data_IF_764034734917
#
_entry.id   IF_764034734917
#
_cell.length_a   1.000
_cell.length_b   1.000
_cell.length_c   1.000
_cell.angle_alpha   90.00
_cell.angle_beta   90.00
_cell.angle_gamma   90.00
#
_symmetry.space_group_name_H-M   'P 1'
#
loop_
_entity.id
_entity.type
_entity.pdbx_description
1 polymer ?
#
# COMPACT_ATOMS: atom_id res chain seq x y z
N UNK A 1 -4.04 79.28 -21.08
CA UNK A 1 -2.31 78.89 -20.81
C UNK A 1 -2.66 77.86 -20.61
N UNK A 2 -2.42 76.96 -20.90
CA UNK A 2 -1.81 75.47 -20.36
C UNK A 2 -0.04 75.49 -20.06
N UNK A 3 0.91 75.16 -19.04
CA UNK A 3 0.48 73.83 -19.05
C UNK A 3 0.75 73.33 -17.37
N UNK A 4 0.15 72.52 -16.71
CA UNK A 4 -0.11 70.84 -17.41
C UNK A 4 1.50 70.06 -16.38
N UNK A 5 1.37 69.17 -16.37
CA UNK A 5 2.58 68.03 -15.90
C UNK A 5 3.37 68.47 -15.25
N UNK A 6 3.88 68.44 -13.85
CA UNK A 6 5.00 67.81 -13.32
C UNK A 6 4.74 66.30 -11.87
N UNK A 7 5.27 65.59 -11.95
CA UNK A 7 5.17 64.05 -11.30
C UNK A 7 4.40 63.05 -11.64
N UNK A 8 4.04 62.41 -12.65
CA UNK A 8 3.61 61.30 -13.12
C UNK A 8 4.64 60.50 -14.05
N UNK A 9 6.23 60.88 -13.83
CA UNK A 9 7.13 60.84 -14.18
C UNK A 9 7.82 59.64 -13.07
N UNK A 10 7.09 58.64 -12.85
CA UNK A 10 8.33 57.52 -12.67
C UNK A 10 7.72 56.47 -12.50
N UNK A 11 6.43 56.04 -13.29
CA UNK A 11 5.97 55.16 -13.88
C UNK A 11 7.05 54.52 -15.14
N UNK A 12 7.83 53.42 -14.87
CA UNK A 12 8.57 52.60 -15.31
C UNK A 12 9.53 52.95 -16.00
N UNK A 13 10.49 52.46 -15.01
CA UNK A 13 12.08 52.22 -15.30
C UNK A 13 12.05 50.88 -15.68
N UNK A 14 11.93 50.58 -16.87
CA UNK A 14 12.55 49.27 -17.27
C UNK A 14 13.93 48.58 -16.88
N UNK A 15 13.63 47.77 -15.75
CA UNK A 15 15.04 47.68 -14.71
C UNK A 15 14.93 46.10 -15.55
N UNK A 16 15.29 46.16 -17.02
CA UNK A 16 16.49 45.27 -17.68
C UNK A 16 17.73 44.39 -16.51
N UNK A 17 17.66 43.73 -15.97
CA UNK A 17 18.33 42.69 -15.29
C UNK A 17 19.67 41.94 -16.30
N UNK A 18 20.48 41.93 -15.79
CA UNK A 18 21.74 41.26 -16.64
C UNK A 18 21.52 40.02 -17.05
N UNK A 19 21.95 39.57 -17.78
CA UNK A 19 20.99 38.53 -19.00
C UNK A 19 21.96 37.13 -17.99
N UNK A 20 23.13 37.74 -17.04
CA UNK A 20 23.77 36.32 -16.08
C UNK A 20 22.37 36.58 -15.07
N UNK A 21 21.53 36.98 -14.91
CA UNK A 21 20.20 36.89 -13.77
C UNK A 21 19.62 35.97 -14.26
N UNK A 22 18.92 36.04 -15.59
CA UNK A 22 18.81 35.43 -16.26
C UNK A 22 18.81 33.53 -16.62
N UNK A 23 19.89 33.46 -16.77
CA UNK A 23 21.10 32.37 -16.69
C UNK A 23 20.94 31.75 -15.83
N UNK A 24 21.52 32.48 -14.70
CA UNK A 24 20.88 32.02 -13.07
C UNK A 24 19.90 31.57 -12.42
N UNK A 25 18.83 32.64 -12.96
CA UNK A 25 17.31 31.89 -12.39
C UNK A 25 16.90 30.67 -13.15
N UNK A 26 17.44 30.38 -14.94
CA UNK A 26 16.86 29.25 -15.34
C UNK A 26 17.90 27.87 -14.98
N UNK A 27 18.79 28.16 -14.36
CA UNK A 27 19.82 27.39 -14.04
C UNK A 27 19.07 26.78 -12.41
N UNK A 28 18.45 27.82 -11.69
CA UNK A 28 18.32 27.54 -10.39
C UNK A 28 16.93 26.49 -10.56
N UNK A 29 15.82 27.41 -11.67
CA UNK A 29 14.85 26.28 -12.19
C UNK A 29 14.91 25.11 -12.18
N UNK A 30 15.99 25.02 -13.48
CA UNK A 30 16.39 23.06 -13.79
C UNK A 30 16.91 22.63 -12.71
N UNK A 31 17.48 23.22 -11.31
CA UNK A 31 18.02 22.25 -10.61
C UNK A 31 16.80 21.99 -9.33
N UNK A 32 16.09 23.09 -9.44
CA UNK A 32 14.87 22.33 -8.76
C UNK A 32 13.75 21.48 -9.38
N UNK A 33 13.81 21.56 -10.68
CA UNK A 33 13.14 20.13 -11.23
C UNK A 33 13.80 19.34 -11.63
N UNK A 34 15.22 19.28 -11.29
CA UNK A 34 15.81 17.79 -11.84
C UNK A 34 15.67 16.95 -10.39
N UNK A 35 15.36 18.08 -8.89
CA UNK A 35 15.77 17.73 -7.63
C UNK A 35 14.50 16.93 -7.27
N UNK A 36 12.92 18.01 -7.88
CA UNK A 36 11.92 17.70 -7.71
C UNK A 36 11.57 15.78 -8.55
N UNK A 37 12.11 15.58 -9.58
CA UNK A 37 12.22 14.51 -10.86
C UNK A 37 13.18 13.46 -9.86
N UNK A 38 14.12 13.87 -9.37
CA UNK A 38 15.35 12.71 -8.62
C UNK A 38 14.33 12.25 -7.05
N UNK A 39 13.70 13.57 -6.71
CA UNK A 39 13.04 12.81 -5.45
C UNK A 39 11.67 12.44 -5.63
N UNK A 40 11.42 12.71 -6.92
CA UNK A 40 9.80 11.54 -7.05
C UNK A 40 10.48 9.83 -7.52
N UNK A 41 11.72 9.72 -8.16
CA UNK A 41 11.99 8.44 -8.34
C UNK A 41 12.57 8.05 -7.77
N UNK A 42 13.06 8.70 -6.63
CA UNK A 42 14.04 7.77 -5.26
C UNK A 42 13.02 8.21 -4.39
N UNK A 43 11.82 8.50 -4.33
CA UNK A 43 10.95 8.50 -3.38
C UNK A 43 10.68 6.69 -3.46
N UNK A 44 10.69 6.56 -1.95
CA UNK A 44 10.89 4.67 -1.49
C UNK A 44 10.10 4.10 -2.12
N UNK A 45 9.97 3.16 -3.22
CA UNK A 45 9.07 2.60 -3.75
C UNK A 45 7.74 1.89 -2.49
N UNK A 46 8.14 1.53 -1.12
CA UNK A 46 7.55 0.77 -0.06
C UNK A 46 6.81 2.05 0.41
N UNK A 47 7.09 3.29 0.54
CA UNK A 47 6.81 4.43 1.42
C UNK A 47 5.29 5.10 0.64
N UNK A 48 5.14 4.84 -0.62
CA UNK A 48 3.95 5.05 -1.69
C UNK A 48 2.82 4.18 -1.19
N UNK A 49 3.03 3.20 -0.73
CA UNK A 49 1.82 1.92 -0.17
C UNK A 49 1.57 1.68 1.03
N UNK A 50 2.84 2.58 1.84
CA UNK A 50 2.94 2.12 3.18
C UNK A 50 1.46 2.94 3.77
N UNK A 51 0.95 2.20 4.88
CA UNK A 51 -0.07 2.31 5.69
C UNK A 51 -1.72 1.25 5.70
N UNK A 52 -2.31 1.76 6.46
CA UNK A 52 -3.97 0.61 6.13
C UNK A 52 -4.61 1.07 5.15
N UNK A 53 -5.15 -0.01 4.36
CA UNK A 53 -5.66 0.27 2.91
C UNK A 53 -6.86 -0.83 3.55
N UNK A 54 -8.48 0.04 3.17
CA UNK A 54 -9.60 -1.23 3.16
C UNK A 54 -10.38 -1.15 1.71
N UNK A 55 -10.93 -2.61 1.14
CA UNK A 55 -11.40 -2.21 0.18
C UNK A 55 -12.91 -1.77 0.01
N UNK A 56 -13.26 -0.90 -0.88
CA UNK A 56 -14.70 -0.16 -0.89
C UNK A 56 -15.68 -1.11 -0.07
N UNK A 57 -15.94 -2.07 -0.42
CA UNK A 57 -16.39 -2.70 -0.17
C UNK A 57 -16.66 -3.66 1.49
N UNK A 58 -15.55 -3.07 1.88
CA UNK A 58 -15.14 -3.39 3.21
C UNK A 58 -14.77 -5.36 3.63
N UNK A 59 -14.26 -6.00 2.82
CA UNK A 59 -14.67 -7.25 2.70
C UNK A 59 -13.17 -7.70 3.12
N UNK A 60 -12.06 -7.02 2.55
CA UNK A 60 -10.88 -6.99 2.80
C UNK A 60 -10.01 -5.63 3.43
N UNK A 61 -8.82 -5.93 4.39
CA UNK A 61 -8.07 -5.06 4.69
C UNK A 61 -6.54 -5.38 3.83
N UNK A 62 -6.03 -4.20 3.61
CA UNK A 62 -4.35 -4.36 3.69
C UNK A 62 -3.76 -3.52 4.52
N UNK A 63 -2.63 -4.10 5.21
CA UNK A 63 -1.86 -3.09 5.85
C UNK A 63 -0.08 -3.60 5.09
N UNK A 64 0.44 -2.38 4.69
CA UNK A 64 1.85 -1.94 4.08
C UNK A 64 2.63 -1.69 5.35
N UNK A 65 3.54 -2.21 5.44
CA UNK A 65 5.04 -1.49 6.37
C UNK A 65 6.38 -1.41 6.27
N UNK A 66 6.99 -0.51 5.70
CA UNK A 66 7.78 -0.83 4.79
C UNK A 66 7.96 -1.81 3.53
N UNK A 67 9.06 -3.01 3.63
CA UNK A 67 8.24 -4.10 2.53
C UNK A 67 7.89 -4.94 2.81
N UNK A 68 6.78 -5.15 3.89
CA UNK A 68 6.39 -5.94 4.52
C UNK A 68 4.88 -5.67 4.19
N UNK A 69 4.20 -6.45 3.93
CA UNK A 69 2.49 -6.27 3.93
C UNK A 69 1.36 -7.42 4.38
N UNK A 70 0.11 -7.04 4.35
CA UNK A 70 -0.46 -8.49 5.12
C UNK A 70 -2.46 -8.00 4.71
N UNK A 71 -2.66 -9.18 4.15
CA UNK A 71 -3.74 -8.73 3.01
C UNK A 71 -4.85 -9.92 4.14
N UNK A 72 -5.59 -9.14 5.05
CA UNK A 72 -6.59 -9.94 5.88
C UNK A 72 -8.32 -10.34 4.88
N UNK A 73 -8.71 -11.33 5.11
CA UNK A 73 -9.76 -11.63 5.25
C UNK A 73 -10.86 -11.91 6.57
N UNK A 74 -11.37 -10.88 6.79
CA UNK A 74 -12.33 -10.98 8.41
C UNK A 74 -12.84 -11.90 8.42
N UNK A 75 -13.41 -12.37 9.14
CA UNK A 75 -15.01 -12.96 8.89
C UNK A 75 -14.91 -14.30 8.18
N UNK A 76 -13.50 -14.78 7.94
CA UNK A 76 -13.69 -15.78 7.26
C UNK A 76 -14.58 -17.39 7.06
N UNK A 77 -15.04 -16.79 5.80
CA UNK A 77 -15.87 -18.35 6.25
C UNK A 77 -17.12 -18.32 7.07
N UNK A 78 -17.61 -16.58 6.84
CA UNK A 78 -18.89 -16.45 7.96
C UNK A 78 -18.54 -16.73 9.48
N UNK A 79 -17.14 -17.29 9.95
CA UNK A 79 -17.33 -17.12 11.17
C UNK A 79 -16.24 -16.15 11.94
N UNK A 80 -17.32 -15.61 12.87
CA UNK A 80 -16.71 -14.17 13.93
C UNK A 80 -15.28 -14.43 14.33
N UNK A 81 -14.30 -13.68 14.80
CA UNK A 81 -13.16 -13.96 14.71
C UNK A 81 -12.07 -14.82 14.64
N UNK A 82 -12.59 -15.55 12.99
CA UNK A 82 -11.71 -16.11 12.08
C UNK A 82 -10.97 -15.32 11.78
N UNK A 83 -9.85 -15.06 11.02
CA UNK A 83 -9.50 -13.99 9.96
C UNK A 83 -8.57 -14.98 8.79
N UNK A 84 -8.61 -14.93 7.90
CA UNK A 84 -7.38 -15.64 6.86
C UNK A 84 -6.53 -14.12 6.23
N UNK A 85 -5.04 -14.53 6.57
CA UNK A 85 -4.66 -13.53 6.43
C UNK A 85 -3.15 -14.45 5.64
N UNK A 86 -3.20 -13.43 4.19
CA UNK A 86 -1.81 -13.51 3.68
C UNK A 86 -0.70 -12.93 3.99
N UNK A 87 0.26 -12.71 4.02
CA UNK A 87 1.65 -11.81 4.83
C UNK A 87 2.64 -12.35 3.97
N UNK A 88 3.49 -11.08 3.43
CA UNK A 88 4.40 -11.51 2.60
C UNK A 88 5.64 -9.79 1.93
N UNK A 89 6.31 -9.92 1.49
CA UNK A 89 7.11 -8.58 1.16
C UNK A 89 6.56 -7.93 -0.24
N UNK A 90 6.34 -7.40 -0.06
CA UNK A 90 6.56 -6.43 -1.74
C UNK A 90 7.57 -6.57 -2.83
N UNK A 91 7.38 -6.75 -3.27
CA UNK A 91 8.58 -6.88 -4.82
C UNK A 91 7.59 -5.84 -6.32
N UNK A 92 9.03 -5.34 -6.64
CA UNK A 92 8.50 -3.68 -7.71
C UNK A 92 8.43 -5.02 -8.72
N UNK A 93 7.56 -4.51 -9.42
CA UNK A 93 6.81 -5.42 -10.72
C UNK A 93 7.12 -3.72 -11.62
N UNK A 94 6.82 -2.39 -11.17
CA UNK A 94 6.70 -1.33 -12.31
C UNK A 94 6.92 0.33 -11.52
N UNK A 95 6.94 1.14 -11.93
CA UNK A 95 6.60 2.53 -11.35
C UNK A 95 5.79 2.45 -10.25
N UNK A 96 4.37 1.96 -10.43
CA UNK A 96 3.48 1.75 -9.24
C UNK A 96 2.49 0.76 -9.39
N UNK A 97 3.48 -0.63 -9.51
CA UNK A 97 2.80 -1.89 -9.94
C UNK A 97 3.63 -2.67 -8.87
N UNK A 98 3.10 -3.31 -7.88
CA UNK A 98 3.41 -4.41 -6.74
C UNK A 98 2.80 -5.75 -6.87
N UNK A 99 3.92 -6.62 -6.03
CA UNK A 99 3.47 -8.03 -6.27
C UNK A 99 4.04 -8.16 -4.91
N UNK A 100 3.80 -9.23 -4.77
CA UNK A 100 3.61 -10.31 -2.94
C UNK A 100 4.62 -10.94 -3.80
N UNK A 101 5.84 -11.45 -2.46
CA UNK A 101 6.90 -12.41 -2.85
C UNK A 101 6.82 -12.90 -1.36
N UNK A 102 7.56 -13.88 -1.05
CA UNK A 102 7.75 -14.68 -0.25
C UNK A 102 6.27 -15.16 1.02
N UNK A 103 5.42 -15.08 0.10
CA UNK A 103 4.13 -15.05 0.68
C UNK A 103 3.62 -16.41 1.50
N UNK A 104 2.87 -16.18 2.91
CA UNK A 104 2.92 -17.36 3.60
C UNK A 104 1.09 -17.09 3.43
N UNK A 105 0.19 -18.09 3.75
CA UNK A 105 -0.85 -18.30 4.47
C UNK A 105 -0.77 -18.72 5.66
N UNK A 106 -2.22 -17.51 6.49
CA UNK A 106 -2.05 -17.50 8.08
C UNK A 106 -3.72 -17.42 7.86
N UNK A 107 -4.11 -18.27 9.23
CA UNK A 107 -5.02 -17.88 10.24
C UNK A 107 -4.93 -17.55 11.19
N UNK A 108 -5.97 -16.27 11.48
CA UNK A 108 -5.78 -16.09 13.06
C UNK A 108 -7.12 -15.66 13.42
N UNK A 109 -7.17 -16.73 14.57
CA UNK A 109 -7.93 -16.76 15.73
C UNK A 109 -8.25 -16.16 17.09
N UNK A 110 -8.96 -15.07 17.07
CA UNK A 110 -9.47 -14.18 18.34
C UNK A 110 -10.17 -15.08 19.49
N UNK A 111 -9.03 -15.19 20.23
CA UNK A 111 -9.78 -16.61 21.43
C UNK A 111 -10.82 -16.35 21.79
N UNK A 112 -11.43 -15.13 22.16
CA UNK A 112 -13.15 -14.67 22.75
C UNK A 112 -14.13 -15.26 21.93
N UNK A 113 -13.68 -15.33 20.44
CA UNK A 113 -15.37 -16.16 19.89
C UNK A 113 -14.69 -17.80 20.03
N UNK A 114 -14.34 -18.56 20.56
CA UNK A 114 -14.02 -19.70 20.35
C UNK A 114 -13.99 -20.76 21.84
N UNK A 115 -14.29 -21.82 21.76
CA UNK A 115 -14.39 -22.50 22.82
C UNK A 115 -12.96 -22.85 23.26
N UNK A 116 -13.00 -23.32 24.21
CA UNK A 116 -11.31 -23.77 25.11
C UNK A 116 -11.18 -24.76 24.36
N UNK A 117 -12.43 -26.63 23.82
CA UNK A 117 -12.18 -27.29 23.33
C UNK A 117 -11.86 -26.95 22.05
N UNK A 118 -12.51 -26.27 21.11
CA UNK A 118 -11.77 -25.86 19.60
C UNK A 118 -10.43 -25.71 19.28
N UNK A 119 -9.97 -24.70 20.75
CA UNK A 119 -8.57 -24.08 20.56
C UNK A 119 -7.96 -24.90 20.67
N UNK A 120 -8.00 -26.31 21.74
CA UNK A 120 -7.46 -27.18 22.24
C UNK A 120 -6.85 -28.46 20.99
N UNK A 121 -8.24 -28.58 20.27
CA UNK A 121 -8.24 -29.10 18.69
C UNK A 121 -7.17 -28.82 18.11
N UNK A 122 -6.92 -27.31 17.84
CA UNK A 122 -6.36 -26.40 17.00
C UNK A 122 -4.90 -26.38 17.22
N UNK A 123 -4.39 -26.46 18.78
CA UNK A 123 -3.25 -26.53 19.12
C UNK A 123 -2.91 -28.04 18.91
N UNK A 124 -3.65 -28.72 18.56
CA UNK A 124 -2.47 -30.37 18.36
C UNK A 124 -1.44 -30.36 17.23
N UNK A 125 -0.75 -31.00 16.84
CA UNK A 125 -0.20 -31.48 16.11
C UNK A 125 -0.62 -31.41 14.57
N UNK A 126 -0.49 -31.11 13.54
CA UNK A 126 -1.09 -31.03 12.42
C UNK A 126 -0.45 -30.88 11.18
N UNK A 127 -0.21 -31.43 10.14
CA UNK A 127 0.59 -31.76 8.96
C UNK A 127 0.08 -30.47 7.83
N UNK A 128 -1.69 -29.49 8.07
CA UNK A 128 -1.66 -29.14 7.32
C UNK A 128 -1.35 -27.56 7.68
N UNK A 129 -0.84 -27.22 8.88
CA UNK A 129 -0.85 -25.46 9.45
C UNK A 129 0.33 -26.29 10.95
N UNK A 130 0.89 -25.07 11.24
CA UNK A 130 1.89 -25.27 12.46
C UNK A 130 1.84 -23.72 13.14
N UNK A 131 1.38 -23.82 14.67
CA UNK A 131 1.34 -22.84 15.66
C UNK A 131 2.65 -21.73 15.56
N UNK A 132 2.19 -20.71 14.97
CA UNK A 132 3.44 -19.82 14.18
C UNK A 132 3.49 -18.64 15.78
N UNK A 133 2.32 -18.62 16.13
CA UNK A 133 1.64 -17.48 17.53
C UNK A 133 0.91 -17.57 18.06
N UNK A 134 1.22 -17.62 19.32
CA UNK A 134 0.20 -17.23 20.64
C UNK A 134 0.48 -16.54 21.70
N UNK A 135 -0.64 -15.77 22.07
CA UNK A 135 -0.56 -14.61 23.04
C UNK A 135 -2.29 -15.38 23.80
N UNK A 136 -2.26 -14.12 24.52
CA UNK A 136 -3.36 -14.56 25.42
C UNK A 136 -5.07 -14.04 24.70
N UNK A 137 -5.22 -13.51 23.47
CA UNK A 137 -6.17 -12.90 23.21
C UNK A 137 -5.94 -13.43 21.09
N UNK A 138 -5.23 -14.09 21.11
CA UNK A 138 -4.86 -14.64 19.64
C UNK A 138 -4.38 -15.76 19.23
N UNK A 139 -4.42 -16.76 18.76
CA UNK A 139 -3.88 -17.84 18.45
C UNK A 139 -3.86 -17.76 16.63
N UNK A 140 -2.28 -17.62 16.27
CA UNK A 140 -2.13 -17.46 14.40
C UNK A 140 -1.76 -19.47 14.03
N UNK A 141 -2.51 -19.33 13.27
CA UNK A 141 -1.73 -20.66 12.75
C UNK A 141 -1.16 -20.95 11.19
N UNK A 142 0.28 -21.11 11.39
CA UNK A 142 0.59 -21.04 9.38
C UNK A 142 0.13 -22.06 8.89
N UNK A 143 -0.59 -22.09 7.50
CA UNK A 143 -0.86 -23.33 6.47
C UNK A 143 0.80 -24.00 6.11
N UNK A 144 0.94 -25.48 6.29
CA UNK A 144 1.94 -25.99 5.41
C UNK A 144 1.92 -25.72 4.33
N UNK A 145 2.97 -26.20 3.09
CA UNK A 145 2.87 -26.57 1.40
C UNK A 145 1.70 -27.70 1.77
N UNK A 146 1.50 -28.64 2.69
CA UNK A 146 0.10 -29.70 2.14
C UNK A 146 -1.11 -29.14 2.45
N UNK A 147 -1.07 -28.22 3.32
CA UNK A 147 -2.63 -27.45 3.58
C UNK A 147 -2.87 -26.35 2.57
N UNK A 148 -1.83 -25.55 2.31
CA UNK A 148 -1.93 -24.86 1.26
C UNK A 148 -2.79 -25.47 -0.42
N UNK A 149 -2.06 -26.79 -0.54
CA UNK A 149 -1.98 -27.33 -1.83
C UNK A 149 -4.04 -28.06 -1.65
N UNK A 150 -4.63 -28.35 -0.14
CA UNK A 150 -5.46 -28.84 0.01
C UNK A 150 -6.87 -27.63 0.09
N UNK A 151 -5.89 -26.26 0.27
CA UNK A 151 -6.95 -25.28 0.11
C UNK A 151 -7.41 -24.63 -1.60
N UNK A 152 -5.82 -24.53 -1.92
CA UNK A 152 -5.82 -23.80 -3.15
C UNK A 152 -5.05 -24.63 -4.12
N UNK A 153 -5.31 -25.59 -4.95
CA UNK A 153 -4.81 -26.51 -6.21
C UNK A 153 -3.54 -26.52 -6.77
N UNK A 154 -4.13 -24.85 -7.23
CA UNK A 154 -2.31 -23.99 -7.97
C UNK A 154 -2.08 -22.77 -6.89
N UNK A 155 -1.14 -23.52 -6.23
CA UNK A 155 -0.51 -23.02 -5.06
C UNK A 155 0.64 -21.97 -5.01
N UNK A 156 0.77 -21.10 -6.31
CA UNK A 156 1.63 -20.06 -6.30
C UNK A 156 1.13 -19.13 -5.05
N UNK A 157 1.17 -18.62 -4.31
CA UNK A 157 0.83 -17.69 -3.25
C UNK A 157 1.44 -16.51 -3.76
N UNK A 158 2.54 -16.35 -4.51
CA UNK A 158 3.24 -15.48 -4.80
C UNK A 158 2.34 -14.29 -5.97
N UNK A 159 1.62 -15.38 -6.58
CA UNK A 159 0.43 -14.52 -7.28
C UNK A 159 -0.70 -14.00 -6.60
N UNK A 160 -1.06 -14.27 -5.57
CA UNK A 160 -2.11 -14.10 -4.83
C UNK A 160 -2.23 -12.13 -4.81
N UNK A 161 -0.96 -11.92 -4.94
CA UNK A 161 -0.95 -10.55 -4.13
C UNK A 161 -0.12 -9.42 -5.66
N UNK A 162 -1.07 -8.79 -6.71
CA UNK A 162 -0.79 -7.51 -7.68
C UNK A 162 -1.32 -6.72 -7.50
N UNK A 163 -0.91 -5.60 -6.58
CA UNK A 163 -1.52 -4.40 -6.59
C UNK A 163 -1.13 -3.05 -7.67
N UNK A 164 -2.14 -2.30 -8.38
CA UNK A 164 -1.84 -0.80 -8.69
C UNK A 164 -1.72 0.60 -7.83
N UNK A 165 -1.08 1.36 -7.87
CA UNK A 165 -1.23 2.38 -7.41
C UNK A 165 -1.58 3.28 -8.02
N UNK A 166 -3.07 3.99 -8.15
CA UNK A 166 -3.41 5.10 -9.45
C UNK A 166 -3.29 6.38 -8.69
N UNK A 167 -3.87 7.59 -8.92
CA UNK A 167 -3.79 8.93 -8.51
C UNK A 167 -2.76 9.28 -7.62
N UNK A 168 -1.66 9.10 -8.13
CA UNK A 168 -0.25 9.24 -7.21
C UNK A 168 -0.12 11.09 -6.80
N UNK A 169 -0.72 10.81 -5.24
CA UNK A 169 -0.84 12.37 -4.45
C UNK A 169 -0.17 12.68 -3.64
N UNK A 170 0.09 13.84 -3.28
CA UNK A 170 0.83 13.92 -1.85
C UNK A 170 -0.10 13.64 -0.29
N UNK A 171 -1.51 13.95 -0.79
CA UNK A 171 -2.57 13.10 0.07
C UNK A 171 -3.22 11.72 -0.44
N UNK A 172 -2.16 11.10 0.26
CA UNK A 172 -2.60 9.33 0.49
C UNK A 172 -3.97 9.41 0.43
N UNK A 173 -5.06 9.76 0.83
CA UNK A 173 -6.61 10.34 0.70
C UNK A 173 -6.94 10.34 -0.23
N UNK A 174 -6.45 11.08 -1.33
CA UNK A 174 -6.71 10.95 -2.79
C UNK A 174 -6.26 9.54 -3.75
N UNK A 175 -5.25 8.77 -3.66
CA UNK A 175 -5.00 7.84 -3.91
C UNK A 175 -5.76 6.44 -4.18
N UNK A 176 -5.75 5.84 -5.12
CA UNK A 176 -6.55 4.62 -5.17
C UNK A 176 -5.39 3.10 -5.01
N UNK A 177 -5.99 2.53 -4.15
CA UNK A 177 -4.92 0.97 -4.60
C UNK A 177 -5.91 0.12 -4.87
N UNK A 178 -5.25 -0.28 -6.07
CA UNK A 178 -6.39 -1.79 -6.42
C UNK A 178 -5.87 -2.93 -6.71
N UNK A 179 -5.77 -3.79 -6.64
CA UNK A 179 -6.18 -4.91 -6.51
C UNK A 179 -6.13 -5.99 -7.54
N UNK A 180 -5.56 -6.28 -8.25
CA UNK A 180 -5.28 -7.29 -9.55
C UNK A 180 -5.11 -8.48 -9.63
N UNK A 181 -5.85 -8.97 -8.72
CA UNK A 181 -5.89 -10.86 -8.75
C UNK A 181 -6.67 -11.39 -8.88
N UNK A 182 -6.85 -11.98 -9.96
CA UNK A 182 -8.12 -13.31 -10.62
C UNK A 182 -8.35 -14.22 -9.32
N UNK A 183 -7.52 -14.16 -8.46
CA UNK A 183 -7.75 -15.27 -7.35
C UNK A 183 -9.21 -14.86 -6.35
N UNK A 184 -9.45 -13.59 -6.39
CA UNK A 184 -10.15 -12.98 -5.59
C UNK A 184 -11.03 -12.35 -6.26
N UNK A 185 -10.94 -11.76 -7.12
CA UNK A 185 -12.26 -11.13 -7.87
C UNK A 185 -11.62 -11.50 -9.74
N UNK A 186 -12.71 -11.21 -10.17
CA UNK A 186 -12.51 -11.21 -12.30
C UNK A 186 -12.38 -9.55 -12.19
N UNK A 187 -12.93 -8.80 -11.58
CA UNK A 187 -12.44 -7.00 -11.07
C UNK A 187 -11.51 -6.74 -10.45
N UNK A 188 -11.04 -5.75 -10.59
CA UNK A 188 -10.30 -4.94 -9.72
C UNK A 188 -10.93 -4.67 -8.52
N UNK A 189 -10.34 -5.03 -7.26
CA UNK A 189 -10.95 -4.49 -6.20
C UNK A 189 -10.26 -3.08 -5.67
N UNK A 190 -10.75 -2.12 -5.49
CA UNK A 190 -10.56 -0.69 -5.44
C UNK A 190 -10.12 -0.66 -3.17
N UNK A 191 -9.12 0.02 -2.77
CA UNK A 191 -9.12 0.01 -1.38
C UNK A 191 -8.92 1.77 -1.67
N UNK A 192 -9.42 1.66 -0.68
CA UNK A 192 -9.16 3.35 0.26
C UNK A 192 -8.19 3.44 1.04
N UNK A 193 -7.60 4.13 1.43
CA UNK A 193 -6.66 4.67 2.47
C UNK A 193 -7.22 5.19 4.01
N UNK A 194 -7.12 3.98 4.84
CA UNK A 194 -8.34 4.47 6.32
C UNK A 194 -7.17 5.36 7.41
N UNK A 195 -6.07 4.64 7.49
CA UNK A 195 -5.39 4.85 8.63
C UNK A 195 -3.67 5.14 8.62
#
# INVERSE_FOLDING_TARGET
>A
MEPLLENQEELNENKHYPLAFYVTLCLLILVVIAGGFAGYLCYPFTAKIEGHWASTDETLKLRSTGRSWELTIPNYQQNKGLSLLYAGTWKASGINTYEGDQVKLLMKINKADFSKEELDKLKKKSDIYIVSKQTDKELTLQYTQKGIQKIQSQADLNKVVHVTLENIHWDKKQEKLFLNSSYFSNERIEFAYVK
#
